data_IF_172563628133
#
_entry.id   IF_172563628133
#
_cell.length_a   1.000
_cell.length_b   1.000
_cell.length_c   1.000
_cell.angle_alpha   90.00
_cell.angle_beta   90.00
_cell.angle_gamma   90.00
#
_symmetry.space_group_name_H-M   'P 1'
#
loop_
_entity.id
_entity.type
_entity.pdbx_description
1 polymer ?
#
# COMPACT_ATOMS: atom_id res chain seq x y z
N UNK A 1 5.04 7.02 -16.96
CA UNK A 1 6.61 7.81 -17.60
C UNK A 1 7.15 7.24 -18.85
N UNK A 2 7.26 7.52 -20.00
CA UNK A 2 7.79 7.13 -20.97
C UNK A 2 9.36 6.84 -20.33
N UNK A 3 9.91 5.78 -20.90
CA UNK A 3 11.36 5.99 -20.63
C UNK A 3 12.41 6.34 -21.59
N UNK A 4 13.25 6.92 -21.18
CA UNK A 4 14.40 7.95 -21.82
C UNK A 4 14.59 7.37 -23.49
N UNK A 5 14.11 7.68 -24.24
CA UNK A 5 14.56 7.97 -25.81
C UNK A 5 13.34 6.74 -26.41
N UNK A 6 12.32 6.50 -25.66
CA UNK A 6 11.09 5.74 -25.82
C UNK A 6 9.69 6.79 -25.99
N UNK A 7 9.57 6.41 -27.82
CA UNK A 7 8.35 6.88 -28.61
C UNK A 7 7.31 5.69 -28.39
N UNK A 8 6.57 6.07 -27.19
CA UNK A 8 5.14 5.58 -27.00
C UNK A 8 4.14 5.88 -28.08
N UNK A 9 3.49 4.80 -29.20
CA UNK A 9 2.27 5.45 -29.97
C UNK A 9 1.35 4.48 -29.43
N UNK A 10 0.23 4.95 -29.37
CA UNK A 10 -1.06 4.26 -29.09
C UNK A 10 -1.44 4.31 -30.46
N UNK A 11 -2.18 2.98 -30.99
CA UNK A 11 -2.94 2.84 -32.13
C UNK A 11 -4.34 2.81 -31.29
N UNK A 12 -5.04 3.84 -31.93
CA UNK A 12 -6.57 3.62 -31.50
C UNK A 12 -7.61 2.96 -32.38
N UNK A 13 -8.83 2.71 -32.54
CA UNK A 13 -9.56 2.93 -33.48
C UNK A 13 -9.71 3.78 -34.20
N UNK A 14 -10.51 3.31 -35.42
CA UNK A 14 -11.07 5.17 -36.07
C UNK A 14 -12.51 4.70 -36.75
N UNK A 15 -13.51 6.05 -36.90
CA UNK A 15 -14.60 5.46 -37.31
C UNK A 15 -14.93 4.67 -38.40
N UNK A 16 -13.98 4.08 -39.52
CA UNK A 16 -13.71 3.38 -40.33
C UNK A 16 -13.32 1.74 -40.08
N UNK A 17 -12.86 1.88 -39.46
CA UNK A 17 -12.28 0.53 -38.53
C UNK A 17 -11.67 0.46 -36.74
N UNK A 18 -13.33 0.10 -36.47
CA UNK A 18 -13.59 0.09 -35.00
C UNK A 18 -12.65 -1.45 -34.89
N UNK A 19 -12.85 -0.86 -33.16
CA UNK A 19 -11.63 -2.19 -32.49
C UNK A 19 -11.76 -1.85 -31.36
N UNK A 20 -12.24 -2.59 -30.68
CA UNK A 20 -12.98 -3.75 -29.62
C UNK A 20 -12.32 -4.84 -29.16
N UNK A 21 -11.60 -5.37 -29.99
CA UNK A 21 -10.80 -6.05 -29.64
C UNK A 21 -11.26 -7.93 -29.30
N UNK A 22 -12.72 -8.05 -29.52
CA UNK A 22 -13.67 -9.17 -29.31
C UNK A 22 -13.25 -10.09 -30.46
N UNK A 23 -13.39 -9.24 -31.76
CA UNK A 23 -13.95 -10.58 -32.36
C UNK A 23 -12.95 -10.50 -33.39
N UNK A 24 -12.59 -11.95 -34.02
CA UNK A 24 -11.85 -12.02 -35.14
C UNK A 24 -11.61 -11.34 -36.33
N UNK A 25 -12.55 -10.98 -36.89
CA UNK A 25 -12.46 -10.15 -38.23
C UNK A 25 -12.54 -8.88 -38.08
N UNK A 26 -13.17 -8.27 -36.93
CA UNK A 26 -12.40 -6.99 -36.68
C UNK A 26 -11.23 -6.65 -35.82
N UNK A 27 -10.42 -7.85 -35.23
CA UNK A 27 -9.24 -7.43 -35.05
C UNK A 27 -8.44 -7.60 -36.30
N UNK A 28 -8.30 -8.78 -37.20
CA UNK A 28 -8.00 -8.79 -38.25
C UNK A 28 -8.11 -7.13 -39.95
N UNK A 29 -9.12 -6.98 -39.53
CA UNK A 29 -9.45 -5.73 -40.35
C UNK A 29 -8.42 -4.83 -39.39
N UNK A 30 -8.63 -4.52 -38.45
CA UNK A 30 -7.57 -3.29 -37.55
C UNK A 30 -5.94 -3.86 -38.06
N UNK A 31 -6.16 -4.94 -37.76
CA UNK A 31 -4.14 -4.94 -37.94
C UNK A 31 -4.13 -4.83 -39.26
N UNK A 32 -4.70 -5.32 -40.44
CA UNK A 32 -4.42 -4.84 -41.87
C UNK A 32 -4.39 -3.30 -42.39
N UNK A 33 -5.31 -2.84 -41.70
CA UNK A 33 -5.82 -1.37 -42.01
C UNK A 33 -4.64 -0.40 -41.01
N UNK A 34 -4.93 -0.17 -40.20
CA UNK A 34 -3.71 0.24 -38.49
C UNK A 34 -2.37 -0.33 -38.52
N UNK A 35 -2.35 -1.61 -38.00
CA UNK A 35 -1.33 -1.86 -37.58
C UNK A 35 0.00 -1.99 -38.37
N UNK A 36 -0.27 -2.99 -39.29
CA UNK A 36 0.80 -3.51 -40.94
C UNK A 36 1.11 -2.18 -41.25
N UNK A 37 0.50 -1.36 -41.69
CA UNK A 37 0.72 -0.06 -42.19
C UNK A 37 1.93 0.88 -41.64
N UNK A 38 1.50 0.91 -39.97
CA UNK A 38 2.75 1.72 -39.52
C UNK A 38 3.74 0.93 -39.06
N UNK A 39 3.35 -0.25 -38.76
CA UNK A 39 4.78 -1.40 -38.31
C UNK A 39 5.47 -0.87 -39.55
N UNK A 40 4.75 -0.70 -41.07
CA UNK A 40 5.90 -0.86 -42.37
C UNK A 40 6.39 0.79 -42.76
N UNK A 41 5.90 1.47 -41.82
CA UNK A 41 6.08 3.20 -41.71
C UNK A 41 7.44 3.36 -40.83
N UNK A 42 7.69 2.53 -39.69
CA UNK A 42 8.82 2.44 -38.81
C UNK A 42 9.90 1.58 -39.53
N UNK A 43 9.89 0.67 -40.11
CA UNK A 43 10.49 -0.23 -40.66
C UNK A 43 11.67 -0.44 -39.60
N UNK A 44 11.01 -1.41 -38.49
CA UNK A 44 12.08 -1.63 -37.20
C UNK A 44 13.12 -2.69 -37.73
N UNK A 45 14.41 -2.27 -37.51
CA UNK A 45 15.57 -3.13 -37.58
C UNK A 45 15.67 -4.58 -36.55
N UNK A 46 14.51 -4.61 -35.56
CA UNK A 46 14.64 -5.33 -34.05
C UNK A 46 12.79 -5.18 -33.97
N UNK A 47 12.24 -5.99 -33.96
CA UNK A 47 10.87 -6.07 -33.95
C UNK A 47 10.34 -7.29 -32.84
N UNK A 48 9.98 -7.12 -31.06
CA UNK A 48 9.69 -8.19 -30.43
C UNK A 48 7.89 -8.03 -29.93
N UNK A 49 7.25 -8.78 -29.98
CA UNK A 49 5.72 -8.77 -29.60
C UNK A 49 5.72 -9.39 -27.93
N UNK A 50 5.17 -8.49 -27.07
CA UNK A 50 4.49 -8.75 -25.44
C UNK A 50 3.36 -9.06 -25.88
N UNK A 51 2.90 -10.53 -25.83
CA UNK A 51 1.48 -10.82 -25.82
C UNK A 51 0.89 -10.93 -23.62
N UNK A 52 1.72 -10.52 -22.88
CA UNK A 52 1.11 -11.24 -21.88
C UNK A 52 0.16 -10.45 -21.33
N UNK A 53 -0.79 -9.35 -21.94
CA UNK A 53 -2.24 -9.11 -22.45
C UNK A 53 -3.05 -8.81 -23.41
N UNK A 54 -4.23 -8.23 -23.27
CA UNK A 54 -4.95 -8.33 -24.66
C UNK A 54 -5.87 -9.33 -24.62
N UNK A 55 -6.62 -9.36 -26.05
CA UNK A 55 -7.75 -10.84 -25.77
C UNK A 55 -7.28 -11.89 -26.13
N UNK A 56 -7.43 -12.72 -26.52
CA UNK A 56 -6.45 -14.12 -26.64
C UNK A 56 -6.74 -14.48 -27.95
N UNK A 57 -8.07 -13.62 -28.90
CA UNK A 57 -8.10 -13.79 -30.33
C UNK A 57 -7.32 -12.56 -30.79
N UNK A 58 -6.83 -11.39 -30.26
CA UNK A 58 -5.70 -10.94 -30.77
C UNK A 58 -4.50 -11.22 -30.78
N UNK A 59 -3.71 -11.52 -29.90
CA UNK A 59 -2.75 -11.87 -28.79
C UNK A 59 -2.55 -13.46 -30.17
N UNK A 60 -3.16 -14.35 -30.84
CA UNK A 60 -3.24 -15.35 -31.87
C UNK A 60 -3.29 -14.45 -32.82
N UNK A 61 -3.63 -13.80 -33.73
CA UNK A 61 -3.43 -12.81 -34.70
C UNK A 61 -1.73 -12.27 -34.75
N UNK A 62 -1.45 -11.26 -33.82
CA UNK A 62 -0.32 -10.60 -33.78
C UNK A 62 1.26 -11.69 -34.00
N UNK A 63 1.01 -12.86 -33.81
CA UNK A 63 2.01 -14.19 -33.54
C UNK A 63 1.75 -14.36 -35.06
N UNK A 64 0.85 -14.48 -35.86
CA UNK A 64 0.97 -14.38 -37.31
C UNK A 64 1.18 -13.65 -38.36
N UNK A 65 0.79 -12.45 -37.54
CA UNK A 65 0.86 -10.70 -39.06
C UNK A 65 1.96 -10.57 -38.92
N UNK A 66 3.10 -11.15 -38.54
CA UNK A 66 4.48 -10.02 -38.42
C UNK A 66 5.58 -11.25 -38.49
N UNK A 67 6.71 -11.43 -38.79
CA UNK A 67 7.57 -12.32 -38.65
C UNK A 67 8.33 -11.56 -37.11
N UNK A 68 7.99 -11.80 -36.21
CA UNK A 68 8.28 -11.12 -35.03
C UNK A 68 9.92 -11.69 -34.64
N UNK A 69 10.95 -10.98 -34.22
CA UNK A 69 12.24 -12.15 -33.68
C UNK A 69 12.25 -12.45 -32.91
N UNK A 70 11.15 -11.56 -31.42
CA UNK A 70 10.69 -12.42 -30.33
C UNK A 70 9.55 -12.02 -29.66
N UNK A 71 9.09 -13.50 -29.15
CA UNK A 71 7.42 -13.20 -28.87
C UNK A 71 7.83 -13.30 -27.13
N UNK A 72 6.86 -12.63 -26.52
CA UNK A 72 7.31 -13.20 -24.80
C UNK A 72 5.90 -12.57 -24.21
N UNK A 73 5.78 -13.96 -23.31
CA UNK A 73 4.51 -14.09 -22.47
C UNK A 73 4.77 -14.39 -21.45
N UNK A 74 4.17 -13.87 -20.13
CA UNK A 74 4.33 -13.69 -18.56
C UNK A 74 3.45 -14.46 -18.22
N UNK A 75 3.25 -15.52 -17.81
CA UNK A 75 2.06 -15.97 -17.21
C UNK A 75 1.76 -15.65 -15.79
N UNK A 76 0.68 -16.14 -15.50
CA UNK A 76 -0.12 -16.06 -13.95
C UNK A 76 0.77 -17.05 -13.00
N UNK A 77 1.81 -16.39 -12.23
CA UNK A 77 2.50 -17.54 -11.34
C UNK A 77 2.99 -17.06 -10.32
N UNK A 78 3.49 -17.96 -9.14
CA UNK A 78 4.34 -16.88 -7.63
C UNK A 78 5.60 -16.73 -8.15
N UNK A 79 6.28 -17.39 -9.27
CA UNK A 79 7.30 -16.98 -9.79
C UNK A 79 6.92 -15.94 -10.61
N UNK A 80 8.12 -15.24 -11.34
CA UNK A 80 7.96 -14.40 -12.43
C UNK A 80 8.09 -14.34 -14.07
N UNK A 81 7.99 -15.95 -14.44
CA UNK A 81 9.05 -16.14 -15.65
C UNK A 81 8.91 -15.41 -16.99
N UNK A 82 9.39 -14.84 -18.02
CA UNK A 82 9.01 -14.29 -19.02
C UNK A 82 9.55 -15.38 -19.96
N UNK A 83 8.32 -15.96 -20.31
CA UNK A 83 8.27 -17.23 -21.80
C UNK A 83 8.72 -16.38 -22.92
N UNK A 84 9.43 -17.32 -23.42
CA UNK A 84 10.46 -16.47 -24.68
C UNK A 84 10.44 -17.77 -25.67
N UNK A 85 10.06 -16.78 -27.20
CA UNK A 85 9.63 -18.06 -28.35
C UNK A 85 9.35 -17.09 -29.60
N UNK A 86 10.05 -17.78 -30.56
CA UNK A 86 9.36 -17.12 -31.79
C UNK A 86 9.01 -18.10 -32.97
N UNK A 87 8.39 -18.13 -33.47
CA UNK A 87 7.81 -18.84 -34.90
C UNK A 87 8.49 -18.73 -36.36
N UNK A 88 8.84 -20.25 -36.50
CA UNK A 88 9.48 -19.93 -37.95
C UNK A 88 8.56 -21.23 -38.79
N UNK A 89 8.18 -20.89 -39.76
CA UNK A 89 7.24 -21.83 -40.68
C UNK A 89 5.96 -22.47 -39.88
N UNK A 90 5.08 -21.42 -39.06
CA UNK A 90 4.10 -22.20 -38.12
C UNK A 90 4.80 -22.76 -36.79
N UNK A 91 5.73 -22.72 -36.76
CA UNK A 91 6.34 -24.02 -35.30
C UNK A 91 7.03 -22.92 -34.58
N UNK A 92 6.47 -22.98 -33.04
CA UNK A 92 7.20 -22.19 -32.21
C UNK A 92 8.70 -23.15 -31.86
N UNK A 93 10.04 -22.16 -31.47
CA UNK A 93 10.80 -22.58 -31.03
C UNK A 93 11.27 -21.49 -29.81
N UNK A 94 11.71 -22.65 -28.77
CA UNK A 94 11.56 -21.72 -27.42
C UNK A 94 13.14 -21.39 -27.28
N UNK A 95 12.50 -19.98 -26.47
CA UNK A 95 14.10 -19.56 -25.92
C UNK A 95 14.24 -19.70 -24.42
N UNK A 96 15.34 -19.79 -23.59
CA UNK A 96 15.38 -19.88 -22.38
C UNK A 96 14.65 -18.89 -21.65
N UNK A 97 13.80 -19.27 -20.42
CA UNK A 97 12.82 -18.43 -19.74
C UNK A 97 14.01 -17.93 -18.98
N UNK A 98 13.31 -16.30 -18.67
CA UNK A 98 13.87 -15.60 -17.72
C UNK A 98 13.76 -15.28 -16.36
N UNK A 99 13.13 -15.20 -15.13
CA UNK A 99 13.11 -15.12 -14.29
C UNK A 99 13.03 -13.75 -14.10
N UNK A 100 11.94 -12.64 -14.05
CA UNK A 100 12.14 -11.55 -14.19
C UNK A 100 12.23 -11.41 -12.48
N UNK A 101 12.24 -11.92 -11.61
CA UNK A 101 12.03 -11.05 -9.70
C UNK A 101 13.84 -11.14 -9.98
N UNK A 102 14.68 -11.91 -10.59
CA UNK A 102 15.99 -12.39 -10.46
C UNK A 102 17.03 -11.13 -11.45
N UNK A 103 15.71 -11.52 -12.81
CA UNK A 103 17.21 -10.43 -13.65
C UNK A 103 17.05 -9.01 -12.88
N UNK A 104 18.12 -8.21 -12.97
CA UNK A 104 18.33 -6.76 -12.56
C UNK A 104 17.68 -5.92 -13.60
N UNK A 105 16.36 -5.89 -13.66
CA UNK A 105 15.40 -4.86 -14.15
C UNK A 105 14.17 -5.01 -13.96
N UNK A 106 13.52 -5.46 -12.01
CA UNK A 106 12.36 -4.71 -11.64
C UNK A 106 12.83 -3.63 -11.05
N UNK A 107 13.04 -2.41 -12.00
CA UNK A 107 12.77 -0.71 -11.54
C UNK A 107 11.62 -0.23 -11.14
N UNK A 108 10.54 -1.17 -11.59
CA UNK A 108 9.41 -0.07 -11.39
C UNK A 108 9.49 0.00 -9.83
N UNK A 109 8.78 1.52 -9.97
CA UNK A 109 8.65 2.15 -8.37
C UNK A 109 7.00 1.51 -8.74
N UNK A 110 6.68 1.96 -6.67
CA UNK A 110 5.11 1.49 -6.36
C UNK A 110 4.51 2.76 -7.55
N UNK A 111 4.69 4.01 -7.72
CA UNK A 111 4.05 5.29 -8.19
C UNK A 111 3.60 5.09 -10.16
N UNK A 112 5.24 4.44 -10.61
CA UNK A 112 5.35 3.88 -11.80
C UNK A 112 3.75 2.84 -12.11
N UNK A 113 3.80 1.85 -11.59
CA UNK A 113 2.77 1.32 -11.30
C UNK A 113 1.48 1.27 -11.07
N UNK A 114 0.97 2.11 -10.42
CA UNK A 114 0.06 3.00 -10.20
C UNK A 114 -0.46 3.67 -11.12
N UNK A 115 0.58 4.59 -11.32
CA UNK A 115 0.18 5.85 -12.59
C UNK A 115 -0.20 4.91 -14.01
N UNK A 116 -0.25 3.53 -14.19
CA UNK A 116 -0.93 2.70 -15.06
C UNK A 116 -2.32 2.94 -15.35
N UNK A 117 -2.90 3.15 -13.74
CA UNK A 117 -4.71 3.09 -13.74
C UNK A 117 -4.74 4.59 -13.09
N UNK A 118 -3.95 5.27 -12.86
CA UNK A 118 -3.96 6.64 -12.13
C UNK A 118 -3.71 7.75 -12.61
N UNK A 119 -4.88 8.97 -12.79
CA UNK A 119 -3.23 9.97 -13.45
C UNK A 119 -2.42 10.47 -12.65
N UNK A 120 -3.31 10.63 -11.22
CA UNK A 120 -2.02 11.19 -10.09
C UNK A 120 -1.68 10.52 -9.13
N UNK A 121 -0.51 10.14 -8.98
CA UNK A 121 0.22 9.56 -7.27
C UNK A 121 0.82 10.01 -6.84
N UNK A 122 0.54 10.76 -5.03
CA UNK A 122 1.07 12.05 -4.86
C UNK A 122 1.35 11.41 -3.30
N UNK A 123 2.62 11.29 -3.09
CA UNK A 123 3.37 10.83 -1.64
C UNK A 123 2.98 12.44 -0.90
N UNK A 124 2.59 11.89 0.13
CA UNK A 124 2.86 13.21 1.35
C UNK A 124 3.90 13.06 2.21
N UNK A 125 4.46 13.82 2.61
CA UNK A 125 5.99 14.31 3.28
C UNK A 125 4.83 13.14 4.75
N UNK A 126 6.12 11.83 5.35
CA UNK A 126 5.78 11.20 6.25
C UNK A 126 5.69 11.93 7.52
N UNK A 127 5.41 11.87 9.07
CA UNK A 127 4.89 12.41 9.98
C UNK A 127 6.84 12.79 10.45
N UNK A 128 7.11 14.18 10.87
CA UNK A 128 8.08 14.53 11.39
C UNK A 128 8.49 14.06 11.93
N UNK A 129 7.99 13.13 13.34
CA UNK A 129 8.12 12.60 13.88
C UNK A 129 9.25 10.83 14.13
N UNK A 130 8.43 10.44 13.07
CA UNK A 130 9.20 9.31 12.68
C UNK A 130 10.92 9.54 12.32
N UNK A 131 11.48 11.08 12.09
CA UNK A 131 12.50 11.05 12.10
C UNK A 131 13.32 10.91 13.61
N UNK A 132 12.68 11.58 14.76
CA UNK A 132 13.28 11.58 15.66
C UNK A 132 14.23 10.20 15.92
N UNK A 133 15.19 9.85 16.89
CA UNK A 133 15.94 8.64 16.78
C UNK A 133 15.28 8.21 17.82
N UNK A 134 14.08 8.52 19.30
CA UNK A 134 13.49 7.76 19.68
C UNK A 134 11.99 7.17 19.48
N UNK A 135 11.27 7.73 17.93
CA UNK A 135 10.38 7.45 18.25
C UNK A 135 10.32 6.08 16.93
N UNK A 136 10.69 5.25 16.69
CA UNK A 136 11.15 3.69 16.41
C UNK A 136 10.84 2.87 17.86
N UNK A 137 11.83 3.19 19.01
CA UNK A 137 11.91 2.64 20.28
C UNK A 137 10.76 2.70 20.93
N UNK A 138 9.95 3.86 21.02
CA UNK A 138 8.52 4.24 21.76
C UNK A 138 7.78 3.82 20.86
N UNK A 139 7.56 3.89 19.61
CA UNK A 139 6.37 2.37 18.88
C UNK A 139 6.34 1.54 18.70
N UNK A 140 7.78 0.81 19.64
CA UNK A 140 7.96 -0.68 19.55
C UNK A 140 7.37 -0.68 21.17
N UNK A 141 8.04 -0.05 22.33
CA UNK A 141 7.35 -0.28 23.44
C UNK A 141 5.66 0.11 23.79
N UNK A 142 4.89 0.93 22.91
CA UNK A 142 3.29 0.87 22.37
C UNK A 142 3.20 -0.70 22.26
N UNK A 143 3.50 -0.86 21.20
CA UNK A 143 3.27 -2.67 20.65
C UNK A 143 3.03 -3.17 21.76
N UNK A 144 3.89 -3.34 22.73
CA UNK A 144 4.47 -4.31 24.10
C UNK A 144 3.21 -3.98 24.84
N UNK A 145 3.14 -2.63 24.97
CA UNK A 145 2.14 -2.12 26.05
C UNK A 145 1.18 -2.81 25.34
N UNK A 146 0.51 -2.10 24.45
CA UNK A 146 -1.18 -2.63 23.96
C UNK A 146 -0.90 -4.02 24.20
N UNK A 147 -0.25 -4.85 24.05
CA UNK A 147 0.21 -6.46 24.26
C UNK A 147 -0.31 -7.21 25.83
N UNK A 148 0.43 -6.09 26.15
CA UNK A 148 0.38 -6.72 27.67
C UNK A 148 -0.93 -6.28 28.22
N UNK A 149 -1.77 -5.26 27.71
CA UNK A 149 -3.46 -4.71 28.36
C UNK A 149 -3.26 -4.35 29.92
N UNK A 150 -2.25 -3.23 29.54
CA UNK A 150 -1.87 -2.72 30.95
C UNK A 150 -1.76 -0.90 31.21
N UNK A 151 -3.32 -0.70 31.17
CA UNK A 151 -3.63 0.86 31.00
C UNK A 151 -4.00 1.36 32.93
N UNK A 152 -3.01 0.92 33.31
CA UNK A 152 -2.86 1.90 34.50
C UNK A 152 -1.19 2.08 35.12
N UNK A 153 -0.58 1.53 33.67
CA UNK A 153 1.22 1.75 34.11
C UNK A 153 1.92 2.02 33.06
N UNK A 154 2.95 2.54 33.09
CA UNK A 154 3.61 2.85 31.87
C UNK A 154 3.75 3.72 30.84
N UNK A 155 3.43 3.22 29.64
CA UNK A 155 2.78 3.84 28.60
C UNK A 155 1.48 3.76 28.15
N UNK A 156 1.09 2.41 29.11
CA UNK A 156 -0.74 2.38 28.97
C UNK A 156 -1.10 3.28 29.54
N UNK A 157 -0.88 3.54 31.06
CA UNK A 157 -1.38 5.20 31.83
C UNK A 157 -1.67 6.06 30.90
N UNK A 158 -0.41 6.72 29.83
CA UNK A 158 -0.78 7.56 28.92
C UNK A 158 -1.63 7.63 27.92
N UNK A 159 -1.35 6.40 27.56
CA UNK A 159 -2.64 6.13 26.08
C UNK A 159 -4.32 6.51 26.53
N UNK A 160 -4.25 5.71 27.93
CA UNK A 160 -5.66 6.03 28.21
C UNK A 160 -6.06 7.54 28.91
N UNK A 161 -5.09 8.05 29.22
CA UNK A 161 -5.61 9.94 29.45
C UNK A 161 -5.68 10.08 28.01
N UNK A 162 -4.65 10.19 26.50
CA UNK A 162 -4.58 10.61 25.84
C UNK A 162 -6.45 10.19 24.89
N UNK A 163 -6.90 9.30 24.74
CA UNK A 163 -8.23 8.82 24.63
C UNK A 163 -9.24 9.54 25.40
N UNK A 164 -9.61 9.54 26.67
CA UNK A 164 -10.23 9.79 26.91
C UNK A 164 -10.07 11.47 27.04
N UNK A 165 -9.09 12.06 26.78
CA UNK A 165 -8.77 13.79 26.63
C UNK A 165 -8.77 14.19 25.27
N UNK A 166 -9.14 13.23 24.34
CA UNK A 166 -9.48 13.53 22.83
C UNK A 166 -10.81 13.05 22.38
N UNK A 167 -11.23 12.28 23.79
CA UNK A 167 -12.83 12.09 23.58
C UNK A 167 -13.53 13.43 24.12
N UNK A 168 -13.56 14.31 24.88
CA UNK A 168 -14.22 15.13 25.23
C UNK A 168 -13.97 16.42 24.11
N UNK A 169 -15.88 16.65 24.48
CA UNK A 169 -15.89 18.16 23.27
C UNK A 169 -15.42 19.21 24.07
N UNK A 170 -14.48 19.77 23.66
CA UNK A 170 -13.83 21.13 24.12
C UNK A 170 -13.51 21.84 23.51
N UNK A 171 -13.41 23.34 23.10
CA UNK A 171 -13.07 24.70 22.69
C UNK A 171 -11.33 25.13 23.05
N UNK A 172 -11.00 24.15 24.10
CA UNK A 172 -9.98 24.83 24.75
C UNK A 172 -8.57 24.16 24.18
N UNK A 173 -7.76 24.93 23.99
CA UNK A 173 -6.53 24.30 23.34
C UNK A 173 -5.80 23.17 24.37
N UNK A 174 -6.00 23.32 25.33
CA UNK A 174 -5.62 22.15 26.10
C UNK A 174 -6.68 21.49 26.95
N UNK A 175 -6.47 20.35 27.49
CA UNK A 175 -7.21 19.75 28.26
C UNK A 175 -6.55 19.08 29.90
N UNK A 176 -6.79 19.27 31.03
CA UNK A 176 -6.18 19.14 32.11
C UNK A 176 -7.29 17.18 32.49
N UNK A 177 -6.29 16.07 32.59
CA UNK A 177 -6.90 14.97 32.73
C UNK A 177 -6.50 14.72 33.96
N UNK A 178 -7.59 14.45 35.03
CA UNK A 178 -7.23 13.96 36.53
C UNK A 178 -6.62 12.11 36.22
N UNK A 179 -5.79 12.05 37.39
CA UNK A 179 -4.36 10.99 37.03
C UNK A 179 -5.11 10.06 37.78
N UNK A 180 -6.01 9.24 37.65
CA UNK A 180 -6.67 8.16 38.78
C UNK A 180 -5.59 7.72 39.62
N UNK A 181 -6.15 7.18 40.79
CA UNK A 181 -5.52 6.75 42.24
C UNK A 181 -4.39 5.90 41.82
N UNK A 182 -5.11 5.18 40.91
CA UNK A 182 -3.81 3.51 40.70
C UNK A 182 -3.51 3.68 39.20
N UNK A 183 -3.38 4.84 38.62
CA UNK A 183 -2.82 4.93 38.10
C UNK A 183 -1.70 5.73 37.89
N UNK A 184 0.24 4.78 37.33
CA UNK A 184 1.13 5.95 37.49
C UNK A 184 1.67 6.22 36.15
N UNK A 185 2.21 7.47 36.54
CA UNK A 185 2.91 8.20 35.42
C UNK A 185 4.48 8.31 35.61
N UNK A 186 5.53 7.95 34.58
CA UNK A 186 6.35 7.44 34.73
C UNK A 186 7.07 9.08 34.25
N UNK A 187 7.56 9.96 35.24
CA UNK A 187 8.56 11.16 34.62
C UNK A 187 9.54 10.83 33.42
N UNK A 188 9.98 9.78 33.41
CA UNK A 188 11.34 9.56 32.33
C UNK A 188 10.29 9.12 31.35
N UNK A 189 9.16 8.47 30.65
CA UNK A 189 8.84 8.67 30.28
C UNK A 189 7.52 9.74 29.60
N UNK A 190 7.39 10.48 30.33
CA UNK A 190 6.76 11.74 30.29
C UNK A 190 7.84 12.63 29.68
N UNK A 191 9.43 12.58 29.78
CA UNK A 191 9.89 13.43 29.26
C UNK A 191 10.70 13.05 27.70
N UNK A 192 10.53 11.53 27.47
CA UNK A 192 10.33 10.87 26.40
C UNK A 192 9.62 11.08 25.53
N UNK A 193 8.20 11.21 25.97
CA UNK A 193 6.88 11.74 25.00
C UNK A 193 7.18 13.21 24.59
N UNK A 194 7.59 14.10 25.01
CA UNK A 194 7.43 15.54 25.02
C UNK A 194 8.81 15.61 24.30
N UNK A 195 10.17 15.03 24.11
CA UNK A 195 11.02 15.00 23.72
C UNK A 195 10.73 14.83 21.72
N UNK A 196 9.80 14.00 21.64
CA UNK A 196 9.06 13.19 20.62
C UNK A 196 8.47 14.76 19.42
N UNK A 197 8.31 15.52 20.30
CA UNK A 197 8.02 16.63 19.46
C UNK A 197 8.76 17.62 19.29
N UNK A 198 8.99 17.76 17.84
CA UNK A 198 10.02 18.53 16.72
C UNK A 198 9.16 19.25 16.67
N UNK A 199 9.09 21.14 17.35
CA UNK A 199 8.46 21.69 17.09
C UNK A 199 8.94 22.99 17.90
N UNK A 200 8.46 24.42 17.61
CA UNK A 200 8.84 25.69 18.20
C UNK A 200 8.17 25.88 19.82
N UNK A 201 7.03 25.15 19.61
CA UNK A 201 6.60 25.53 21.08
C UNK A 201 6.74 25.02 22.16
N UNK A 202 6.21 25.28 23.63
CA UNK A 202 6.25 24.42 24.85
C UNK A 202 6.45 23.07 24.49
N UNK A 203 6.33 22.14 25.61
CA UNK A 203 6.28 20.77 25.42
C UNK A 203 4.78 20.39 25.32
N UNK A 204 4.33 18.95 24.53
CA UNK A 204 2.85 19.29 24.65
C UNK A 204 2.06 18.38 25.59
N UNK A 205 2.94 17.95 26.87
CA UNK A 205 2.43 17.14 27.71
C UNK A 205 2.98 17.86 28.96
N UNK A 206 2.08 18.79 30.28
CA UNK A 206 2.43 19.76 31.30
C UNK A 206 1.72 18.51 32.56
N UNK A 207 2.59 18.15 33.43
CA UNK A 207 2.02 17.50 34.92
C UNK A 207 1.77 19.07 35.29
N UNK A 208 0.30 18.68 36.13
CA UNK A 208 -0.29 20.39 36.99
C UNK A 208 -0.92 19.42 38.39
N UNK A 209 -1.28 20.23 39.13
CA UNK A 209 -1.58 19.48 40.74
C UNK A 209 -2.88 19.12 40.22
N UNK A 210 -3.46 19.08 39.16
CA UNK A 210 -4.78 18.25 39.31
C UNK A 210 -4.69 17.60 38.12
N UNK A 211 -3.38 16.91 37.61
CA UNK A 211 -3.24 15.72 36.34
C UNK A 211 -2.36 16.12 35.50
N UNK A 212 -2.78 15.72 34.44
CA UNK A 212 -1.97 15.85 33.20
C UNK A 212 -2.43 16.68 32.20
N UNK A 213 -1.82 18.06 32.24
CA UNK A 213 -2.55 18.61 30.72
C UNK A 213 -1.99 18.18 29.33
N UNK A 214 -2.63 18.14 28.60
CA UNK A 214 -2.90 16.94 27.25
C UNK A 214 -3.54 18.22 26.08
N UNK A 215 -2.54 18.24 25.15
CA UNK A 215 -3.29 19.09 24.32
C UNK A 215 -4.72 18.61 23.63
N UNK A 216 -5.53 19.24 23.11
CA UNK A 216 -6.99 18.87 22.56
C UNK A 216 -6.65 18.77 21.53
N UNK A 217 -7.82 17.59 20.62
CA UNK A 217 -7.96 17.19 19.82
C UNK A 217 -7.37 18.05 18.52
N UNK A 218 -8.22 19.31 18.52
CA UNK A 218 -8.14 20.00 17.44
C UNK A 218 -7.07 21.32 17.28
N UNK A 219 -6.18 21.21 18.50
CA UNK A 219 -5.11 21.95 18.92
C UNK A 219 -4.00 22.10 17.66
N UNK A 220 -4.04 22.46 16.91
CA UNK A 220 -3.36 22.36 15.65
C UNK A 220 -1.84 22.72 15.42
N UNK A 221 -1.32 23.06 16.23
CA UNK A 221 0.35 23.28 17.04
C UNK A 221 1.25 22.07 17.00
N UNK A 222 0.40 20.97 17.75
CA UNK A 222 0.67 20.01 18.15
C UNK A 222 0.11 18.58 16.80
N UNK A 223 -0.53 19.00 16.10
CA UNK A 223 -1.44 18.08 14.94
C UNK A 223 -0.12 16.52 14.65
N UNK A 224 1.58 17.29 14.71
CA UNK A 224 1.93 16.33 14.41
C UNK A 224 2.35 14.79 15.18
N UNK A 225 2.27 15.49 16.21
CA UNK A 225 2.57 14.44 17.73
C UNK A 225 1.14 13.88 17.97
N UNK A 226 0.16 14.16 17.59
CA UNK A 226 -1.09 13.58 17.84
C UNK A 226 -1.46 12.60 17.24
N UNK A 227 -1.05 12.76 16.09
CA UNK A 227 -1.57 11.88 14.67
C UNK A 227 -0.93 10.68 14.72
N UNK A 228 0.94 11.25 14.92
CA UNK A 228 1.97 10.16 15.30
C UNK A 228 1.72 9.15 16.46
N UNK A 229 1.21 9.78 17.77
CA UNK A 229 0.24 9.09 19.13
C UNK A 229 -0.70 8.56 18.72
N UNK A 230 -1.68 8.76 17.72
CA UNK A 230 -2.90 8.40 17.58
C UNK A 230 -2.66 6.82 16.40
N UNK A 231 -1.97 6.89 15.94
CA UNK A 231 -1.74 5.62 14.77
C UNK A 231 -0.74 5.55 13.79
N UNK A 232 0.21 6.79 13.68
CA UNK A 232 0.80 6.72 12.50
C UNK A 232 2.17 6.14 13.61
N UNK A 233 2.41 5.96 14.37
CA UNK A 233 3.41 5.37 14.86
C UNK A 233 3.64 3.60 14.37
N UNK A 234 2.37 2.92 14.25
CA UNK A 234 2.43 1.67 13.74
C UNK A 234 2.51 1.56 12.27
N UNK A 235 2.13 2.49 11.58
CA UNK A 235 2.90 2.41 10.19
C UNK A 235 4.05 2.55 10.19
N UNK A 236 4.81 3.29 10.92
CA UNK A 236 6.45 3.66 10.83
C UNK A 236 6.97 2.09 11.43
N UNK A 237 6.48 1.35 12.02
CA UNK A 237 7.04 0.07 12.58
C UNK A 237 6.90 -0.44 11.45
N UNK A 238 5.66 -0.73 10.36
CA UNK A 238 5.68 -2.11 9.52
C UNK A 238 6.49 -1.60 8.41
N UNK A 239 6.45 -0.50 8.66
CA UNK A 239 7.53 -0.01 7.23
C UNK A 239 8.78 -0.22 7.89
N UNK A 240 9.43 0.02 8.73
CA UNK A 240 10.65 -0.39 9.23
C UNK A 240 10.83 -1.81 9.14
N UNK A 241 9.55 -2.65 9.73
CA UNK A 241 10.06 -4.19 9.53
C UNK A 241 9.68 -4.82 8.63
N UNK A 242 9.15 -4.14 7.09
CA UNK A 242 9.97 -4.60 5.94
C UNK A 242 11.10 -3.88 5.14
N UNK A 243 11.61 -2.80 5.64
CA UNK A 243 12.98 -2.43 5.64
C UNK A 243 14.09 -3.53 5.92
N UNK A 244 14.11 -3.74 6.90
CA UNK A 244 14.65 -4.91 8.19
C UNK A 244 14.44 -6.24 7.23
N UNK A 245 13.47 -6.54 6.85
CA UNK A 245 13.55 -7.54 5.68
C UNK A 245 14.24 -7.49 4.20
N UNK A 246 14.72 -6.81 3.92
CA UNK A 246 15.92 -5.87 2.91
C UNK A 246 14.84 -6.02 1.65
N UNK A 247 13.30 -5.26 1.59
CA UNK A 247 12.77 -4.05 0.72
C UNK A 247 13.13 -2.97 0.72
N UNK A 248 14.19 -3.02 -0.36
CA UNK A 248 14.37 -1.67 -0.82
C UNK A 248 13.46 -0.57 -0.28
N UNK A 249 13.85 0.82 -0.05
CA UNK A 249 13.18 1.58 -0.05
C UNK A 249 12.18 2.75 -0.86
N UNK A 250 13.26 2.41 -2.18
CA UNK A 250 12.50 2.81 -3.77
C UNK A 250 11.02 2.02 -4.08
N UNK A 251 10.96 0.83 -3.44
CA UNK A 251 9.83 0.09 -3.57
C UNK A 251 8.65 0.37 -2.87
N UNK A 252 8.71 1.23 -1.90
CA UNK A 252 7.87 1.50 -0.50
C UNK A 252 7.52 2.62 -0.93
N UNK A 253 6.26 2.89 -0.89
CA UNK A 253 5.51 4.29 -1.06
C UNK A 253 4.39 4.31 -0.14
N UNK A 254 4.75 5.21 0.91
CA UNK A 254 3.98 5.46 2.49
C UNK A 254 2.94 6.74 2.22
N UNK A 255 1.56 6.84 2.81
CA UNK A 255 0.79 7.78 3.03
C UNK A 255 0.41 8.40 1.52
N UNK A 256 0.57 7.69 0.82
CA UNK A 256 -0.39 8.53 -0.98
C UNK A 256 -1.24 8.41 -1.31
N UNK A 257 -1.74 9.44 -1.92
CA UNK A 257 -2.86 10.42 -2.51
C UNK A 257 -2.96 9.64 -4.02
N UNK A 258 -4.27 8.65 -4.15
CA UNK A 258 -3.88 8.71 -5.69
C UNK A 258 -5.83 9.04 -6.22
N UNK A 259 -5.69 9.71 -7.19
CA UNK A 259 -6.49 10.69 -7.84
C UNK A 259 -6.59 10.44 -9.42
N UNK A 260 -7.79 10.67 -9.71
CA UNK A 260 -8.31 10.59 -10.92
C UNK A 260 -8.87 12.19 -11.84
N UNK A 261 -8.40 12.72 -12.72
CA UNK A 261 -9.35 14.01 -13.44
C UNK A 261 -11.11 14.04 -13.20
N UNK A 262 -11.23 12.68 -12.94
CA UNK A 262 -12.89 12.81 -13.03
C UNK A 262 -13.04 12.44 -11.09
N UNK A 263 -12.11 12.89 -10.56
CA UNK A 263 -12.17 12.52 -8.87
C UNK A 263 -11.20 13.12 -8.23
N UNK A 264 -10.78 14.79 -8.07
CA UNK A 264 -9.65 14.85 -7.96
C UNK A 264 -9.11 14.82 -6.46
N UNK A 265 -10.28 14.56 -5.73
CA UNK A 265 -9.91 14.12 -4.11
C UNK A 265 -9.31 12.54 -4.07
N UNK A 266 -9.66 11.69 -4.86
CA UNK A 266 -9.22 10.33 -4.86
C UNK A 266 -9.61 9.48 -3.46
N UNK A 267 -8.90 8.64 -3.49
CA UNK A 267 -8.58 7.97 -2.11
C UNK A 267 -7.07 7.82 -1.79
N UNK A 268 -6.95 7.64 -0.59
CA UNK A 268 -5.22 7.70 0.65
C UNK A 268 -4.98 6.24 0.96
N UNK A 269 -3.86 6.03 0.58
CA UNK A 269 -3.24 4.63 1.31
C UNK A 269 -2.16 4.69 1.85
N UNK A 270 -1.88 3.60 2.96
CA UNK A 270 -1.15 3.60 3.92
C UNK A 270 0.01 3.73 3.14
N UNK A 271 -0.09 2.46 2.32
CA UNK A 271 1.76 2.18 1.73
C UNK A 271 1.34 1.18 0.60
N UNK A 272 1.92 1.87 -0.48
CA UNK A 272 2.42 0.69 -1.64
C UNK A 272 3.30 0.08 -1.54
N UNK A 273 3.28 -1.09 -1.99
CA UNK A 273 4.70 -1.90 -1.82
C UNK A 273 4.70 -2.38 -3.24
N UNK A 274 6.12 -2.28 -3.94
CA UNK A 274 6.10 -2.86 -5.62
C UNK A 274 7.00 -4.24 -5.10
N UNK A 275 6.74 -5.59 -5.25
CA UNK A 275 7.49 -6.86 -4.68
C UNK A 275 6.83 -7.85 -5.94
N UNK A 276 8.05 -8.21 -5.79
CA UNK A 276 7.87 -9.61 -7.25
C UNK A 276 6.84 -9.23 -8.60
N UNK A 277 7.24 -8.52 -8.82
CA UNK A 277 6.53 -7.48 -10.00
C UNK A 277 4.75 -7.38 -9.59
N UNK A 278 4.41 -7.44 -8.23
CA UNK A 278 2.90 -7.22 -8.08
C UNK A 278 3.53 -6.28 -7.23
N UNK A 279 1.99 -4.86 -7.17
CA UNK A 279 1.50 -3.79 -6.67
C UNK A 279 0.87 -4.57 -5.61
N UNK A 280 1.40 -4.43 -3.90
CA UNK A 280 0.25 -4.13 -3.31
C UNK A 280 -0.15 -3.08 -2.10
N UNK A 281 -1.07 -2.74 -1.94
CA UNK A 281 -1.80 -2.09 -1.41
C UNK A 281 -2.21 -2.34 -0.06
N UNK A 282 -1.77 -1.37 0.98
CA UNK A 282 -1.52 -2.47 2.22
C UNK A 282 -1.95 -0.97 2.68
N UNK A 283 -3.01 -1.40 3.68
CA UNK A 283 -4.18 -0.53 5.12
C UNK A 283 -3.22 -0.94 6.05
N UNK A 284 -3.11 -0.28 7.02
CA UNK A 284 -2.60 -0.11 8.46
C UNK A 284 -3.53 0.07 9.52
N UNK A 285 -3.75 -0.12 10.12
CA UNK A 285 -4.63 -0.04 11.58
C UNK A 285 -3.92 -0.19 13.01
N UNK A 286 -3.48 0.57 13.47
CA UNK A 286 -3.20 0.57 14.90
C UNK A 286 -4.03 0.62 15.94
N UNK A 287 -5.35 0.96 15.84
CA UNK A 287 -6.55 1.36 16.43
C UNK A 287 -7.77 0.84 15.30
N UNK A 288 -9.18 0.37 16.23
CA UNK A 288 -10.46 0.86 15.68
C UNK A 288 -10.72 2.29 16.29
N UNK A 289 -10.96 3.05 15.33
CA UNK A 289 -11.92 4.42 15.67
C UNK A 289 -13.40 4.00 16.28
N UNK A 290 -13.52 4.82 17.04
CA UNK A 290 -14.52 4.12 18.34
C UNK A 290 -16.33 4.30 17.50
N UNK A 291 -16.34 5.12 16.31
CA UNK A 291 -17.25 4.69 15.00
C UNK A 291 -17.34 3.90 14.18
N UNK A 292 -15.87 2.97 13.57
CA UNK A 292 -15.90 2.33 12.30
C UNK A 292 -16.00 0.92 12.62
N UNK A 293 -16.71 0.33 12.02
CA UNK A 293 -16.23 -1.46 11.59
C UNK A 293 -15.40 -2.16 11.51
N UNK A 294 -15.07 -2.97 11.64
CA UNK A 294 -14.36 -3.90 10.51
C UNK A 294 -14.36 -4.30 9.44
N UNK A 295 -15.80 -4.37 8.79
CA UNK A 295 -16.28 -4.11 7.53
C UNK A 295 -15.71 -2.77 6.74
N UNK A 296 -16.08 -1.27 7.71
CA UNK A 296 -15.44 -0.15 6.78
C UNK A 296 -13.85 -0.91 6.57
N UNK A 297 -13.04 -0.96 7.15
CA UNK A 297 -11.72 -1.04 6.70
C UNK A 297 -11.42 -1.66 5.19
N UNK A 298 -11.93 -3.30 5.71
CA UNK A 298 -11.86 -3.43 4.47
C UNK A 298 -12.66 -3.07 3.14
N UNK A 299 -14.01 -2.30 3.52
CA UNK A 299 -14.40 -2.07 2.24
C UNK A 299 -13.68 -0.78 1.40
N UNK A 300 -13.09 0.05 2.52
CA UNK A 300 -12.20 1.13 1.87
C UNK A 300 -10.63 0.67 1.07
N UNK A 301 -10.12 -0.58 1.84
CA UNK A 301 -9.04 -1.03 0.93
C UNK A 301 -9.46 -2.01 -0.48
N UNK A 302 -10.88 -2.18 -0.45
CA UNK A 302 -10.97 -3.25 -1.49
C UNK A 302 -11.69 -2.09 -3.14
N UNK A 303 -12.56 -1.18 -2.74
CA UNK A 303 -12.76 0.22 -3.53
C UNK A 303 -11.27 0.83 -3.71
N UNK A 304 -10.57 1.21 -3.32
CA UNK A 304 -9.33 1.37 -3.60
C UNK A 304 -8.29 0.20 -4.63
N UNK A 305 -8.62 -0.55 -4.45
CA UNK A 305 -8.08 -1.68 -5.37
C UNK A 305 -8.10 -1.85 -6.44
N UNK A 306 -9.92 -1.87 -6.77
CA UNK A 306 -10.50 -1.91 -7.51
C UNK A 306 -9.95 -1.06 -8.84
N UNK A 307 -9.50 0.45 -8.76
CA UNK A 307 -8.78 1.39 -9.01
C UNK A 307 -7.79 1.15 -9.78
N UNK A 308 -6.86 0.17 -9.23
CA UNK A 308 -5.56 -0.12 -9.66
C UNK A 308 -5.41 -1.13 -10.68
N UNK A 309 -6.37 -2.12 -11.17
CA UNK A 309 -5.95 -3.27 -11.86
C UNK A 309 -5.91 -4.19 -11.11
N UNK A 310 -4.42 -4.75 -11.06
CA UNK A 310 -4.61 -6.43 -10.47
C UNK A 310 -3.44 -5.99 -9.50
N UNK A 311 -4.11 -5.69 -8.29
CA UNK A 311 -3.12 -5.69 -7.10
C UNK A 311 -3.33 -6.81 -5.91
N UNK A 312 -2.47 -7.19 -5.05
CA UNK A 312 -2.76 -8.00 -3.82
C UNK A 312 -3.31 -6.50 -2.34
N UNK A 313 -4.02 -6.94 -2.26
CA UNK A 313 -4.48 -6.44 -1.31
C UNK A 313 -4.27 -7.01 0.15
N UNK A 314 -3.91 -5.67 1.02
CA UNK A 314 -3.43 -6.15 2.53
C UNK A 314 -3.79 -5.24 3.65
N UNK A 315 -4.54 -5.76 4.49
CA UNK A 315 -4.84 -5.66 5.83
C UNK A 315 -4.38 -5.78 6.68
N UNK A 316 -3.25 -4.44 7.24
CA UNK A 316 -2.28 -4.89 8.58
C UNK A 316 -3.04 -4.32 9.79
N UNK A 317 -3.04 -5.38 10.55
CA UNK A 317 -4.25 -4.83 12.12
C UNK A 317 -3.21 -5.10 13.26
N UNK A 318 -3.23 -4.28 14.42
CA UNK A 318 -2.94 -4.63 15.67
C UNK A 318 -3.31 -5.72 16.64
N UNK A 319 -2.41 -6.40 17.18
CA UNK A 319 -3.10 -7.47 17.80
C UNK A 319 -4.38 -6.25 19.03
N UNK A 320 -4.16 -5.18 19.25
CA UNK A 320 -5.64 -4.39 20.27
C UNK A 320 -6.60 -4.68 19.02
N UNK A 321 -6.49 -4.56 18.11
CA UNK A 321 -8.00 -4.59 16.93
C UNK A 321 -8.57 -5.94 17.44
N UNK A 322 -8.00 -6.74 17.49
CA UNK A 322 -8.11 -8.36 17.12
C UNK A 322 -9.01 -9.02 18.35
N UNK A 323 -8.64 -8.15 19.41
CA UNK A 323 -8.81 -8.67 20.74
C UNK A 323 -10.25 -7.89 21.81
N UNK A 324 -10.53 -6.78 20.70
CA UNK A 324 -11.45 -6.37 20.79
C UNK A 324 -13.09 -6.95 20.42
N UNK A 325 -12.79 -8.34 19.58
CA UNK A 325 -13.93 -8.94 19.05
C UNK A 325 -14.07 -9.91 19.46
N UNK A 326 -15.13 -10.67 19.79
CA UNK A 326 -15.53 -12.15 19.87
C UNK A 326 -14.97 -13.40 19.26
N UNK A 327 -14.80 -14.68 18.91
CA UNK A 327 -14.23 -15.05 18.54
C UNK A 327 -14.81 -15.60 16.81
N UNK A 328 -16.12 -15.56 16.89
CA UNK A 328 -17.34 -15.37 15.90
C UNK A 328 -17.35 -14.37 15.19
N UNK A 329 -17.18 -13.27 15.84
CA UNK A 329 -17.13 -12.18 15.23
C UNK A 329 -15.71 -11.98 14.46
N UNK A 330 -14.73 -12.38 14.39
CA UNK A 330 -13.01 -11.68 14.17
C UNK A 330 -13.10 -13.41 12.66
N UNK A 331 -14.12 -14.02 13.21
CA UNK A 331 -14.47 -15.28 12.02
C UNK A 331 -15.08 -15.17 11.05
N UNK A 332 -15.75 -14.07 11.17
CA UNK A 332 -16.93 -13.99 10.27
C UNK A 332 -15.98 -12.76 9.41
N UNK A 333 -15.34 -11.60 9.74
CA UNK A 333 -13.97 -10.92 9.48
C UNK A 333 -13.14 -11.36 8.29
N UNK A 334 -12.41 -12.36 9.19
CA UNK A 334 -11.65 -13.02 8.06
C UNK A 334 -11.84 -13.91 7.12
N UNK A 335 -13.80 -14.72 7.27
CA UNK A 335 -13.90 -14.85 5.85
C UNK A 335 -14.57 -13.54 5.12
N UNK A 336 -14.46 -12.75 5.35
CA UNK A 336 -15.04 -11.27 4.33
C UNK A 336 -14.00 -11.20 3.89
N UNK A 337 -12.46 -11.22 4.25
CA UNK A 337 -11.27 -10.53 3.87
C UNK A 337 -11.26 -11.63 2.61
N UNK A 338 -11.25 -12.68 3.07
CA UNK A 338 -11.23 -13.84 2.13
C UNK A 338 -11.55 -14.27 0.85
N UNK A 339 -12.75 -13.92 1.06
CA UNK A 339 -14.14 -13.69 0.07
C UNK A 339 -13.75 -12.15 -0.73
N UNK A 340 -12.50 -11.40 -0.50
CA UNK A 340 -12.74 -9.93 -1.33
C UNK A 340 -11.27 -9.97 -1.45
N UNK A 341 -10.55 -11.29 -1.57
CA UNK A 341 -8.87 -11.43 -1.65
C UNK A 341 -8.25 -10.73 -1.02
N UNK A 342 -8.70 -10.14 -0.08
CA UNK A 342 -7.62 -8.84 1.13
C UNK A 342 -7.40 -9.90 2.29
N UNK A 343 -5.51 -10.31 1.77
CA UNK A 343 -4.75 -10.62 2.82
C UNK A 343 -4.88 -10.00 4.03
N UNK A 344 -5.29 -10.55 5.59
CA UNK A 344 -5.32 -10.13 6.49
C UNK A 344 -4.01 -10.54 7.62
N UNK A 345 -3.47 -9.33 8.24
CA UNK A 345 -2.17 -9.39 8.58
C UNK A 345 -2.52 -8.71 10.05
N UNK A 346 -2.65 -9.79 11.23
CA UNK A 346 -2.40 -9.21 12.97
C UNK A 346 -0.79 -9.31 12.95
N UNK A 347 -0.62 -8.35 12.89
CA UNK A 347 1.17 -8.20 13.36
C UNK A 347 1.59 -7.81 14.68
N UNK A 348 2.02 -8.83 15.54
CA UNK A 348 1.94 -8.70 17.04
C UNK A 348 3.72 -8.79 16.96
N UNK A 349 4.38 -9.28 15.77
CA UNK A 349 5.91 -8.66 16.02
C UNK A 349 6.64 -9.10 14.76
N UNK A 350 7.77 -8.72 14.66
CA UNK A 350 8.54 -8.44 13.40
C UNK A 350 8.14 -9.67 12.48
N UNK A 351 9.02 -10.94 13.19
CA UNK A 351 8.70 -12.58 13.11
C UNK A 351 6.98 -12.61 12.05
N UNK A 352 6.42 -12.78 13.15
CA UNK A 352 4.81 -13.09 13.21
C UNK A 352 4.72 -11.89 11.82
N UNK A 353 4.49 -10.40 11.95
CA UNK A 353 4.66 -9.70 10.51
C UNK A 353 5.01 -10.73 9.55
N UNK A 354 6.72 -10.50 9.21
CA UNK A 354 6.96 -11.09 7.84
C UNK A 354 6.12 -12.73 7.27
N UNK A 355 6.10 -13.35 8.47
CA UNK A 355 5.35 -14.54 8.51
C UNK A 355 4.44 -14.92 7.79
N UNK A 356 3.16 -13.87 7.70
CA UNK A 356 1.98 -13.52 7.49
C UNK A 356 1.94 -13.08 6.19
N UNK A 357 2.75 -12.02 5.96
CA UNK A 357 3.00 -10.95 4.95
C UNK A 357 3.58 -11.97 3.39
N UNK A 358 4.65 -12.41 3.83
CA UNK A 358 5.55 -13.38 2.40
C UNK A 358 5.29 -14.83 2.88
N UNK A 359 5.25 -14.89 3.47
CA UNK A 359 5.07 -17.05 3.82
C UNK A 359 3.69 -17.22 4.08
N UNK A 360 3.05 -16.90 4.24
CA UNK A 360 1.65 -17.39 4.68
C UNK A 360 0.88 -17.69 3.18
N UNK A 361 0.73 -18.91 2.99
CA UNK A 361 -0.44 -19.17 1.73
C UNK A 361 -1.51 -18.10 1.49
N UNK A 362 -1.52 -18.10 0.30
CA UNK A 362 -3.31 -17.70 -0.42
C UNK A 362 -4.18 -18.99 0.17
N UNK A 363 -5.13 -18.65 0.99
CA UNK A 363 -5.38 -20.43 1.60
C UNK A 363 -7.00 -20.54 0.85
#
# INVERSE_FOLDING_TARGET
>A
KQLPHTKVEVLTSTTDTPFSGDYLQENQQWLERIFLPKLAQIKPSSAQLNMTGGTKILAYLLTRIYPWQEIHYQPLADTIPLERFYTQNDSPHLLPTIDLATAATSDISPDNHALLYMDYVRPHSPNIIRKHPDSLAIALLRLETQQANNPHQGLGAFIALFEQAWSLPTQEPFVNMPIPPNTHLDESLLARLNNLYIGSHAAPLTRTPEGLQIPAAHHKKYTDWRKWISGDWYEQLIEQWLLDYGIDKKHLLSNVQLSNKTDPQGQESDTLLQYKNKLYVIEIKADVPQSKQLGDMENQLSSLAMQLGKVENVLILSPAIRRRYAPEQWLRFELRCRNKNVKLCVADTQSSFINQFFYSSKP
#
